data_IF_115770696702
#
_entry.id   IF_115770696702
#
_cell.length_a   1.000
_cell.length_b   1.000
_cell.length_c   1.000
_cell.angle_alpha   90.00
_cell.angle_beta   90.00
_cell.angle_gamma   90.00
#
_symmetry.space_group_name_H-M   'P 1'
#
loop_
_entity.id
_entity.type
_entity.pdbx_description
1 polymer ?
#
# COMPACT_ATOMS: atom_id res chain seq x y z
N UNK A 1 8.57 22.09 20.17
CA UNK A 1 9.61 21.42 18.57
C UNK A 1 9.08 20.18 18.76
N UNK A 2 9.28 19.06 19.54
CA UNK A 2 8.80 18.24 20.02
C UNK A 2 7.84 17.65 19.29
N UNK A 3 6.23 18.15 18.98
CA UNK A 3 5.04 17.82 18.04
C UNK A 3 5.26 17.78 16.71
N UNK A 4 6.58 18.40 16.36
CA UNK A 4 7.08 18.68 14.63
C UNK A 4 7.47 17.51 14.41
N UNK A 5 8.37 16.84 15.36
CA UNK A 5 8.84 15.54 14.78
C UNK A 5 8.03 14.85 14.67
N UNK A 6 7.29 14.81 15.75
CA UNK A 6 6.44 13.45 15.88
C UNK A 6 4.83 13.70 14.90
N UNK A 7 5.18 14.93 14.03
CA UNK A 7 4.27 14.93 13.06
C UNK A 7 4.70 14.25 11.60
N UNK A 8 6.26 14.38 11.73
CA UNK A 8 6.77 14.10 10.32
C UNK A 8 6.92 12.75 10.46
N UNK A 9 7.27 11.99 12.09
CA UNK A 9 6.98 10.40 12.03
C UNK A 9 6.24 10.10 11.95
N UNK A 10 4.60 10.36 11.79
CA UNK A 10 3.35 9.73 12.13
C UNK A 10 2.96 9.93 10.19
N UNK A 11 3.55 11.06 9.63
CA UNK A 11 3.71 11.31 8.18
C UNK A 11 4.27 9.93 7.81
N UNK A 12 5.58 10.02 7.48
CA UNK A 12 6.44 8.98 6.88
C UNK A 12 5.91 7.86 7.21
N UNK A 13 5.22 7.09 8.50
CA UNK A 13 5.05 6.07 8.96
C UNK A 13 3.38 5.61 7.89
N UNK A 14 2.74 6.41 7.98
CA UNK A 14 1.48 6.59 6.85
C UNK A 14 2.21 6.68 5.67
N UNK A 15 2.71 7.14 5.02
CA UNK A 15 3.04 6.85 3.50
C UNK A 15 4.35 5.70 2.97
N UNK A 16 4.65 5.11 4.28
CA UNK A 16 5.71 3.85 3.71
C UNK A 16 4.79 2.47 4.37
N UNK A 17 3.75 2.61 5.07
CA UNK A 17 3.02 1.27 5.62
C UNK A 17 2.06 1.02 4.14
N UNK A 18 2.01 -0.12 4.32
CA UNK A 18 0.98 -0.73 2.98
C UNK A 18 -0.16 -0.66 3.30
N UNK A 19 -1.18 0.01 2.54
CA UNK A 19 -2.58 -0.52 3.24
C UNK A 19 -3.02 -1.67 2.88
N UNK A 20 -2.24 -2.89 2.56
CA UNK A 20 -2.64 -4.26 2.42
C UNK A 20 -1.84 -5.11 3.03
N UNK A 21 -2.34 -6.62 3.72
CA UNK A 21 -1.41 -7.41 4.59
C UNK A 21 -1.53 -8.55 3.39
N UNK A 22 -2.44 -8.51 2.64
CA UNK A 22 -2.60 -9.82 1.62
C UNK A 22 -2.43 -9.29 0.36
N UNK A 23 -2.06 -10.23 -0.48
CA UNK A 23 -1.67 -9.33 -2.07
C UNK A 23 -2.69 -9.84 -2.92
N UNK A 24 -2.92 -8.58 -3.58
CA UNK A 24 -4.51 -8.54 -4.24
C UNK A 24 -4.90 -9.66 -5.36
N UNK A 25 -3.28 -10.19 -5.74
CA UNK A 25 -3.43 -10.56 -6.88
C UNK A 25 -3.39 -12.38 -6.57
N UNK A 26 -3.11 -12.66 -5.53
CA UNK A 26 -2.14 -14.37 -5.34
C UNK A 26 -2.84 -14.74 -3.92
N UNK A 27 -3.36 -13.60 -3.49
CA UNK A 27 -3.96 -13.85 -1.36
C UNK A 27 -2.94 -14.45 -0.98
N UNK A 28 -1.63 -13.88 -1.13
CA UNK A 28 -0.25 -14.54 -0.21
C UNK A 28 -0.03 -13.43 0.54
N UNK A 29 0.69 -13.95 1.95
CA UNK A 29 1.56 -12.66 1.97
C UNK A 29 2.48 -11.67 1.36
N UNK A 30 2.39 -10.32 2.06
CA UNK A 30 2.82 -9.22 1.60
C UNK A 30 4.64 -9.84 1.40
N UNK A 31 5.18 -8.52 0.86
CA UNK A 31 6.52 -8.62 0.79
C UNK A 31 6.53 -6.96 0.99
N UNK A 32 6.68 -6.31 1.87
CA UNK A 32 6.71 -5.22 2.61
C UNK A 32 7.67 -3.83 1.22
N UNK A 33 8.74 -4.72 0.73
CA UNK A 33 9.98 -4.59 -0.63
C UNK A 33 9.21 -4.51 -1.48
N UNK A 34 8.16 -5.02 -2.02
CA UNK A 34 7.74 -5.38 -2.85
C UNK A 34 6.56 -4.43 -3.18
N UNK A 35 5.98 -3.33 -3.80
CA UNK A 35 4.77 -2.30 -3.55
C UNK A 35 4.96 -1.45 -4.57
N UNK A 36 3.64 -0.84 -5.25
CA UNK A 36 3.93 0.29 -5.99
C UNK A 36 2.73 1.17 -5.39
N UNK A 37 2.88 2.28 -5.77
CA UNK A 37 1.84 3.37 -5.37
C UNK A 37 0.62 3.61 -6.27
N UNK A 38 -0.33 3.44 -5.49
CA UNK A 38 -1.86 3.22 -6.44
C UNK A 38 -2.68 4.56 -5.31
N UNK A 39 -3.43 5.32 -6.31
CA UNK A 39 -3.93 6.59 -5.64
C UNK A 39 -4.05 6.95 -3.93
N UNK A 40 -2.16 7.24 -4.21
CA UNK A 40 -1.24 8.23 -2.99
C UNK A 40 -0.93 7.01 -2.02
N UNK A 41 -1.53 5.96 -1.78
CA UNK A 41 -1.63 4.88 -0.93
C UNK A 41 -0.21 3.48 -1.12
N UNK A 42 0.07 2.97 -0.22
CA UNK A 42 1.30 1.85 -0.83
C UNK A 42 0.41 0.63 -0.64
N UNK A 43 0.70 0.04 -2.37
CA UNK A 43 0.19 -1.55 -1.96
C UNK A 43 1.38 -2.08 -2.29
N UNK A 44 1.25 -3.25 -1.66
CA UNK A 44 2.38 -4.56 -1.42
C UNK A 44 1.74 -5.73 -2.04
N UNK A 45 3.21 -6.20 -2.44
CA UNK A 45 2.17 -7.43 -2.81
C UNK A 45 3.31 -8.95 -2.83
N UNK A 46 3.31 -10.19 -3.05
CA UNK A 46 3.70 -11.09 -2.67
C UNK A 46 5.22 -11.56 -3.19
N UNK A 47 5.10 -11.08 -4.54
CA UNK A 47 6.15 -11.21 -5.61
C UNK A 47 6.10 -10.49 -7.04
N UNK A 48 6.90 -9.87 -7.55
CA UNK A 48 7.43 -8.74 -8.35
C UNK A 48 6.33 -9.32 -9.96
N UNK A 49 5.98 -9.87 -10.10
CA UNK A 49 5.08 -10.88 -11.14
C UNK A 49 3.69 -9.96 -10.52
N UNK A 50 3.31 -10.21 -9.50
CA UNK A 50 1.92 -9.82 -9.05
C UNK A 50 1.95 -8.14 -8.62
N UNK A 51 3.47 -7.28 -8.12
CA UNK A 51 3.24 -6.53 -9.13
C UNK A 51 3.19 -5.60 -10.50
N UNK A 52 3.67 -6.49 -11.44
CA UNK A 52 3.49 -5.64 -12.68
C UNK A 52 2.43 -6.39 -13.19
N UNK A 53 1.23 -7.54 -13.10
CA UNK A 53 0.35 -7.54 -13.05
C UNK A 53 -1.30 -6.77 -12.34
N UNK A 54 -0.86 -6.17 -11.05
CA UNK A 54 -1.03 -5.28 -10.69
C UNK A 54 -0.62 -3.86 -11.71
N UNK A 55 0.50 -3.32 -11.77
CA UNK A 55 0.63 -1.61 -12.20
C UNK A 55 -0.17 -2.24 -13.69
N UNK A 56 -0.51 -3.33 -14.73
CA UNK A 56 -1.03 -3.46 -15.91
C UNK A 56 -2.68 -3.16 -15.66
N UNK A 57 -3.27 -3.39 -14.71
CA UNK A 57 -4.51 -3.84 -14.33
C UNK A 57 -5.30 -3.58 -12.87
N UNK A 58 -4.96 -2.38 -12.40
CA UNK A 58 -5.01 -2.08 -11.40
C UNK A 58 -6.73 -2.03 -10.87
N UNK A 59 -7.32 -1.66 -11.29
CA UNK A 59 -9.28 -1.48 -11.53
C UNK A 59 -9.44 -3.05 -10.94
N UNK A 60 -8.79 -4.24 -11.51
CA UNK A 60 -9.11 -5.15 -11.64
C UNK A 60 -8.87 -5.92 -10.33
N UNK A 61 -7.79 -5.54 -9.48
CA UNK A 61 -7.59 -5.92 -8.38
C UNK A 61 -7.72 -5.02 -7.12
N UNK A 62 -7.87 -3.71 -7.30
CA UNK A 62 -8.55 -2.71 -6.57
C UNK A 62 -9.74 -3.28 -5.99
N UNK A 63 -10.34 -3.81 -5.98
CA UNK A 63 -11.76 -4.46 -5.40
C UNK A 63 -11.36 -5.49 -4.25
N UNK A 64 -10.56 -5.68 -4.55
CA UNK A 64 -9.86 -6.50 -3.12
C UNK A 64 -8.98 -5.58 -1.77
N UNK A 65 -8.85 -4.21 -2.33
CA UNK A 65 -8.13 -3.31 -0.99
C UNK A 65 -8.76 -2.64 -0.82
N UNK A 66 -8.74 -2.69 0.58
CA UNK A 66 -9.40 -0.89 1.51
C UNK A 66 -9.44 -0.30 0.55
N UNK A 67 -11.07 0.64 0.60
CA UNK A 67 -11.61 1.75 0.21
C UNK A 67 -9.85 2.72 0.21
N UNK A 68 -10.13 3.52 -0.52
CA UNK A 68 -9.22 5.22 -0.67
C UNK A 68 -9.57 5.89 0.73
N UNK A 69 -10.41 5.59 1.85
CA UNK A 69 -10.56 6.54 2.84
C UNK A 69 -10.22 6.15 3.66
N UNK A 70 -9.27 5.25 4.16
CA UNK A 70 -8.76 4.56 5.10
C UNK A 70 -6.86 5.15 5.71
N UNK A 71 -6.74 6.10 4.85
CA UNK A 71 -5.41 6.97 4.89
C UNK A 71 -5.77 8.04 5.66
N UNK A 72 -6.57 9.03 5.57
CA UNK A 72 -6.78 9.93 5.91
C UNK A 72 -7.81 10.68 6.74
N UNK A 73 -8.00 9.72 8.15
CA UNK A 73 -8.52 10.46 9.41
C UNK A 73 -7.11 9.80 10.46
#
# INVERSE_FOLDING_TARGET
RVAAAEREIAERERRTTPVNDSCPVLDKPIKKTIFSIHEGRRVAFCCPKCKAAFDADPAKYAAKLPPVEAADK
#
